data_IF_857376919991
#
_entry.id   IF_857376919991
#
_cell.length_a   1.000
_cell.length_b   1.000
_cell.length_c   1.000
_cell.angle_alpha   90.00
_cell.angle_beta   90.00
_cell.angle_gamma   90.00
#
_symmetry.space_group_name_H-M   'P 1'
#
loop_
_entity.id
_entity.type
_entity.pdbx_description
1 polymer ?
#
# COMPACT_ATOMS: atom_id res chain seq x y z
N UNK A 1 19.19 -10.50 15.51
CA UNK A 1 18.47 -9.92 14.40
C UNK A 1 19.35 -11.04 13.52
N UNK A 2 20.72 -11.44 13.94
CA UNK A 2 21.40 -11.78 12.36
C UNK A 2 20.82 -13.71 12.62
N UNK A 3 20.49 -14.23 13.32
CA UNK A 3 19.46 -15.58 13.28
C UNK A 3 18.76 -15.74 12.33
N UNK A 4 17.43 -14.75 12.31
CA UNK A 4 16.57 -14.76 11.35
C UNK A 4 17.13 -14.58 10.10
N UNK A 5 17.83 -13.55 9.95
CA UNK A 5 18.23 -13.43 8.14
C UNK A 5 18.80 -15.07 7.76
N UNK A 6 19.74 -15.57 8.56
CA UNK A 6 20.30 -16.56 8.57
C UNK A 6 19.62 -17.96 7.93
N UNK A 7 18.70 -17.92 8.92
CA UNK A 7 17.44 -19.25 8.65
C UNK A 7 16.96 -19.05 7.43
N UNK A 8 16.38 -17.48 7.07
CA UNK A 8 15.25 -17.43 5.74
C UNK A 8 16.53 -17.63 4.43
N UNK A 9 17.74 -17.10 4.69
CA UNK A 9 18.58 -17.78 3.37
C UNK A 9 19.12 -19.45 3.40
N UNK A 10 18.69 -20.00 4.65
CA UNK A 10 19.04 -21.49 4.59
C UNK A 10 17.92 -22.10 4.45
N UNK A 11 16.81 -21.94 4.41
CA UNK A 11 15.67 -22.01 4.26
C UNK A 11 15.20 -21.82 2.18
N UNK A 12 15.69 -20.91 1.88
CA UNK A 12 15.59 -20.51 0.69
C UNK A 12 16.48 -21.78 -0.24
N UNK A 13 17.76 -21.62 -0.08
CA UNK A 13 18.63 -22.36 -0.54
C UNK A 13 18.36 -23.85 -0.36
N UNK A 14 18.17 -24.57 0.45
CA UNK A 14 17.62 -25.70 0.72
C UNK A 14 16.29 -26.20 -0.16
N UNK A 15 15.80 -25.29 -0.48
CA UNK A 15 14.28 -25.44 -1.27
C UNK A 15 14.58 -25.25 -2.70
N UNK A 16 15.59 -24.89 -3.04
CA UNK A 16 15.66 -24.74 -4.69
C UNK A 16 15.35 -23.84 -5.53
N UNK A 17 14.10 -23.57 -4.52
CA UNK A 17 13.15 -21.72 -5.10
C UNK A 17 13.68 -20.76 -5.53
N UNK A 18 13.98 -20.16 -6.72
CA UNK A 18 14.18 -18.85 -6.46
C UNK A 18 13.02 -17.82 -5.60
N UNK A 19 13.22 -16.79 -4.55
CA UNK A 19 12.64 -15.89 -4.55
C UNK A 19 11.54 -15.40 -5.53
N UNK A 20 10.04 -16.01 -4.81
CA UNK A 20 8.88 -15.13 -5.90
C UNK A 20 8.92 -13.65 -6.00
N UNK A 21 9.75 -12.51 -6.98
CA UNK A 21 9.85 -11.29 -6.41
C UNK A 21 8.68 -10.65 -6.58
N UNK A 22 7.61 -11.55 -7.07
CA UNK A 22 6.09 -11.03 -6.73
C UNK A 22 5.19 -11.85 -6.38
N UNK A 23 5.12 -11.96 -4.66
CA UNK A 23 4.26 -11.98 -4.01
C UNK A 23 2.55 -11.54 -4.15
N UNK A 24 2.10 -12.20 -4.12
CA UNK A 24 0.31 -11.92 -3.92
C UNK A 24 0.21 -11.27 -3.08
N UNK A 25 -0.55 -9.95 -3.34
CA UNK A 25 -1.16 -8.70 -2.34
C UNK A 25 -1.67 -9.33 -1.18
N UNK A 26 -1.43 -8.88 -0.25
CA UNK A 26 -1.98 -9.04 1.06
C UNK A 26 -3.33 -8.50 1.29
N UNK A 27 -4.38 -9.15 1.23
CA UNK A 27 -5.97 -8.53 1.20
C UNK A 27 -6.63 -7.94 2.60
N UNK A 28 -6.95 -7.00 2.31
CA UNK A 28 -7.01 -6.46 3.42
C UNK A 28 -8.57 -6.89 3.82
N UNK A 29 -8.94 -7.13 5.09
CA UNK A 29 -10.21 -7.34 5.85
C UNK A 29 -11.08 -6.74 5.39
N UNK A 30 -12.28 -7.40 5.00
CA UNK A 30 -13.41 -6.53 4.78
C UNK A 30 -14.43 -5.68 5.94
N UNK A 31 -13.72 -6.19 7.39
CA UNK A 31 -14.05 -5.07 8.32
C UNK A 31 -13.48 -3.95 8.71
N UNK A 32 -12.32 -3.96 8.02
CA UNK A 32 -11.34 -2.33 8.00
C UNK A 32 -11.48 -2.02 7.25
N UNK A 33 -12.19 -1.82 6.12
CA UNK A 33 -12.52 -1.39 4.77
C UNK A 33 -13.96 -0.72 4.87
N UNK A 34 -13.69 0.50 5.54
CA UNK A 34 -15.51 1.04 5.35
C UNK A 34 -15.63 2.01 4.36
N UNK A 35 -14.49 2.64 3.57
CA UNK A 35 -14.58 3.10 2.27
C UNK A 35 -13.83 2.49 1.34
N UNK A 36 -13.62 3.13 -0.07
CA UNK A 36 -13.15 2.48 -1.28
C UNK A 36 -11.73 3.47 -0.83
N UNK A 37 -10.81 2.74 -1.18
CA UNK A 37 -9.30 2.74 -1.16
C UNK A 37 -8.90 3.54 -2.21
N UNK A 38 -9.21 3.40 -3.02
CA UNK A 38 -8.99 4.11 -4.32
C UNK A 38 -9.57 5.74 -4.66
N UNK A 39 -10.69 5.49 -4.51
CA UNK A 39 -11.21 7.06 -4.42
C UNK A 39 -11.94 7.67 -3.03
N UNK A 40 -11.78 7.29 -1.78
CA UNK A 40 -11.99 7.66 -1.09
C UNK A 40 -13.71 8.49 -0.54
N UNK A 41 -14.60 8.07 -1.42
CA UNK A 41 -15.57 8.77 -1.99
C UNK A 41 -16.98 8.03 -1.34
N UNK A 42 -16.55 6.65 -1.42
CA UNK A 42 -17.35 5.70 -1.55
C UNK A 42 -17.25 4.65 -0.30
N UNK A 43 -18.27 5.01 0.55
CA UNK A 43 -18.87 3.87 2.21
C UNK A 43 -19.43 2.74 1.28
N UNK A 44 -18.61 1.43 1.99
CA UNK A 44 -19.05 0.38 1.61
C UNK A 44 -20.47 -0.17 2.30
N UNK A 45 -21.61 -0.41 1.74
CA UNK A 45 -23.06 -0.54 2.25
C UNK A 45 -23.56 -2.07 1.79
N UNK A 46 -24.53 -2.61 2.30
CA UNK A 46 -24.81 -3.94 1.83
C UNK A 46 -25.07 -3.80 0.04
N UNK A 47 -25.22 -2.91 -0.57
CA UNK A 47 -25.85 -2.15 -2.08
C UNK A 47 -24.76 -1.66 -2.44
N UNK A 48 -23.85 -1.31 -2.26
CA UNK A 48 -22.85 -0.34 -1.90
C UNK A 48 -21.32 -1.33 -1.97
N UNK A 49 -20.97 -3.14 -2.96
CA UNK A 49 -20.61 -4.13 -2.13
C UNK A 49 -19.02 -3.87 -2.42
N UNK A 50 -18.08 -4.35 -1.41
CA UNK A 50 -16.47 -4.38 -1.26
C UNK A 50 -15.71 -5.14 -2.88
N UNK A 51 -14.78 -4.87 -3.35
CA UNK A 51 -14.35 -5.59 -4.24
C UNK A 51 -12.62 -5.52 -4.09
N UNK A 52 -11.98 -6.64 -4.25
CA UNK A 52 -10.35 -6.69 -3.88
C UNK A 52 -9.81 -6.44 -5.51
N UNK A 53 -8.73 -5.49 -5.09
CA UNK A 53 -7.75 -5.14 -6.24
C UNK A 53 -6.68 -6.63 -6.51
N UNK A 54 -6.87 -7.84 -7.62
CA UNK A 54 -5.75 -8.64 -7.67
C UNK A 54 -4.23 -8.65 -7.24
N UNK A 55 -4.22 -7.16 -8.17
CA UNK A 55 -2.81 -6.66 -7.97
C UNK A 55 -2.21 -5.82 -6.58
N UNK A 56 -3.05 -4.98 -5.53
CA UNK A 56 -2.35 -4.26 -4.75
C UNK A 56 -2.64 -4.90 -3.68
N UNK A 57 -4.48 -5.49 -3.75
CA UNK A 57 -5.19 -6.03 -2.37
C UNK A 57 -5.93 -5.32 -1.83
N UNK A 58 -6.00 -3.70 -2.20
CA UNK A 58 -6.64 -2.58 -2.00
C UNK A 58 -8.73 -3.00 -1.77
N UNK A 59 -9.33 -2.70 -1.05
CA UNK A 59 -10.85 -2.91 -1.01
C UNK A 59 -11.41 -1.64 -1.87
N UNK A 60 -11.88 -2.27 -3.18
CA UNK A 60 -12.48 -0.90 -4.02
C UNK A 60 -13.86 -0.94 -4.45
N UNK A 61 -14.53 -0.03 -4.51
CA UNK A 61 -16.32 0.13 -5.07
C UNK A 61 -15.70 -0.29 -6.27
N UNK A 62 -17.64 -0.91 -7.21
CA UNK A 62 -17.24 -1.28 -8.61
C UNK A 62 -16.71 -0.66 -9.54
N UNK A 63 -16.85 0.86 -9.35
CA UNK A 63 -16.82 2.31 -10.50
C UNK A 63 -15.17 2.38 -10.34
N UNK A 64 -14.62 2.33 -9.31
CA UNK A 64 -12.99 2.05 -8.96
C UNK A 64 -12.39 0.42 -9.56
N UNK A 65 -13.09 -0.22 -10.63
CA UNK A 65 -12.67 -1.49 -10.40
C UNK A 65 -13.68 -2.31 -11.90
N UNK A 66 -13.71 -1.18 -12.68
CA UNK A 66 -14.29 -1.95 -13.96
C UNK A 66 -13.63 -2.94 -14.47
N UNK A 67 -12.18 -2.65 -14.54
CA UNK A 67 -11.12 -3.19 -15.32
C UNK A 67 -10.98 -4.20 -15.03
N UNK A 68 -10.10 -5.56 -15.51
CA UNK A 68 -9.89 -6.57 -15.94
C UNK A 68 -8.62 -7.01 -16.37
N UNK A 69 -7.35 -7.89 -15.65
CA UNK A 69 -6.17 -7.66 -16.38
C UNK A 69 -5.70 -9.03 -16.19
N UNK A 70 -4.75 -9.25 -17.05
CA UNK A 70 -3.98 -10.66 -17.16
C UNK A 70 -3.22 -11.00 -16.08
N UNK A 71 -3.33 -11.24 -14.89
CA UNK A 71 -1.70 -11.92 -13.89
C UNK A 71 -1.39 -13.21 -14.23
N UNK A 72 -0.52 -13.33 -14.91
CA UNK A 72 -0.10 -14.78 -15.17
C UNK A 72 0.58 -15.43 -14.34
N UNK A 73 1.07 -14.68 -12.99
CA UNK A 73 1.38 -15.28 -12.03
C UNK A 73 0.38 -15.58 -10.77
N UNK A 74 -1.09 -15.25 -10.88
CA UNK A 74 -2.22 -15.68 -10.16
C UNK A 74 -3.02 -16.54 -10.69
N UNK A 75 -3.23 -16.00 -12.32
CA UNK A 75 -4.55 -16.87 -13.01
C UNK A 75 -4.44 -16.96 -14.62
N UNK A 76 -4.98 -18.10 -15.21
CA UNK A 76 -5.12 -18.16 -16.36
C UNK A 76 -5.81 -16.84 -17.35
N UNK A 77 -6.95 -16.56 -16.33
CA UNK A 77 -7.74 -15.74 -16.93
C UNK A 77 -7.82 -14.62 -16.38
N UNK A 78 -8.39 -12.81 -17.12
CA UNK A 78 -8.25 -11.99 -16.75
C UNK A 78 -8.75 -11.62 -15.47
N UNK A 79 -8.16 -11.02 -13.91
CA UNK A 79 -8.92 -10.96 -12.61
C UNK A 79 -9.05 -9.20 -12.82
N UNK A 80 -10.14 -8.86 -11.52
CA UNK A 80 -10.79 -7.72 -11.43
C UNK A 80 -9.22 -7.20 -10.89
N UNK A 81 -8.96 -5.94 -11.05
CA UNK A 81 -8.10 -4.69 -10.93
C UNK A 81 -8.64 -3.16 -11.05
N UNK A 82 -8.34 -2.88 -9.70
CA UNK A 82 -8.85 -1.37 -9.68
C UNK A 82 -8.06 -0.61 -10.75
N UNK A 83 -8.26 0.63 -11.18
CA UNK A 83 -8.40 1.69 -12.32
C UNK A 83 -6.98 2.32 -12.12
N UNK A 84 -6.39 2.39 -11.49
CA UNK A 84 -4.78 2.60 -10.92
C UNK A 84 -3.87 1.68 -11.50
N UNK A 85 -4.12 0.24 -10.90
CA UNK A 85 -3.26 -0.75 -11.30
C UNK A 85 -3.52 -1.03 -13.25
N UNK A 86 -4.45 -1.32 -12.87
CA UNK A 86 -4.65 -1.06 -14.96
C UNK A 86 -4.33 -0.41 -15.93
N UNK A 87 -3.91 0.81 -15.51
CA UNK A 87 -3.03 2.27 -15.93
C UNK A 87 -1.80 1.81 -15.98
N UNK A 88 -1.48 1.60 -14.92
CA UNK A 88 -0.46 1.18 -14.57
C UNK A 88 0.90 -0.06 -15.41
N UNK A 89 0.06 -1.09 -15.23
CA UNK A 89 0.27 -2.23 -16.25
C UNK A 89 0.07 -2.13 -17.39
N UNK A 90 -0.65 -1.73 -17.81
CA UNK A 90 -0.88 -0.84 -19.65
C UNK A 90 0.02 0.14 -19.55
N UNK A 91 0.63 1.18 -19.48
CA UNK A 91 1.52 1.54 -19.44
C UNK A 91 3.10 1.43 -19.64
N UNK A 92 3.51 -0.10 -19.34
CA UNK A 92 4.42 -0.69 -19.03
C UNK A 92 5.28 -0.20 -17.96
N UNK A 93 4.79 0.64 -16.98
CA UNK A 93 6.03 1.53 -15.66
C UNK A 93 5.43 0.70 -14.42
N UNK A 94 6.27 -0.73 -14.44
CA UNK A 94 6.46 -1.34 -13.59
C UNK A 94 6.56 -1.37 -12.29
N UNK A 95 7.84 0.12 -12.30
CA UNK A 95 8.77 0.55 -11.42
C UNK A 95 7.60 1.14 -9.83
N UNK A 96 6.55 1.14 -10.32
CA UNK A 96 5.65 2.39 -9.11
C UNK A 96 4.31 1.46 -8.43
N UNK A 97 4.41 0.02 -7.72
CA UNK A 97 3.54 -0.41 -7.42
C UNK A 97 4.49 -1.01 -6.72
N UNK A 98 5.16 -0.27 -5.47
CA UNK A 98 6.02 -1.11 -4.36
C UNK A 98 4.52 -1.06 -3.14
N UNK A 99 3.92 -2.34 -2.82
CA UNK A 99 3.32 -2.45 -1.62
C UNK A 99 3.72 -2.14 -0.41
N UNK A 100 4.04 -0.68 0.06
CA UNK A 100 4.75 -0.38 1.43
C UNK A 100 5.83 0.67 1.59
N UNK A 101 5.68 1.76 0.39
CA UNK A 101 6.37 2.92 0.68
C UNK A 101 5.33 4.01 1.12
N UNK A 102 5.48 4.14 2.35
CA UNK A 102 4.77 4.94 3.24
C UNK A 102 5.63 5.99 3.66
N UNK A 103 7.28 5.71 3.61
CA UNK A 103 8.16 6.69 4.33
C UNK A 103 8.73 7.37 2.97
N UNK A 104 8.50 9.32 3.85
CA UNK A 104 9.03 10.04 3.65
C UNK A 104 8.04 11.72 2.82
N UNK A 105 6.71 11.58 3.01
CA UNK A 105 5.98 12.60 2.69
C UNK A 105 5.50 13.12 3.53
N UNK A 106 5.21 12.05 4.78
CA UNK A 106 4.84 12.77 5.89
C UNK A 106 5.82 13.06 7.16
N UNK A 107 6.41 13.16 7.37
CA UNK A 107 7.70 13.28 7.78
C UNK A 107 7.87 14.69 7.60
N UNK A 108 7.73 15.50 6.87
CA UNK A 108 8.10 17.06 5.92
C UNK A 108 6.75 18.09 6.40
N UNK A 109 5.51 17.39 6.36
CA UNK A 109 4.55 18.20 6.61
C UNK A 109 4.21 18.67 8.30
N UNK A 110 4.97 17.40 8.94
CA UNK A 110 4.94 17.75 10.70
C UNK A 110 6.31 18.85 10.93
N UNK A 111 7.52 18.72 10.54
CA UNK A 111 8.61 19.35 10.70
C UNK A 111 8.41 20.77 10.27
N UNK A 112 7.90 21.11 9.24
CA UNK A 112 7.05 23.01 9.21
C UNK A 112 6.45 23.35 10.39
N UNK A 113 5.99 23.16 11.12
CA UNK A 113 4.92 23.55 12.18
C UNK A 113 5.01 23.52 13.80
N UNK A 114 6.70 23.51 13.96
CA UNK A 114 7.08 23.30 15.06
C UNK A 114 8.07 24.30 15.48
N UNK A 115 8.23 24.71 13.94
CA UNK A 115 9.77 25.83 14.03
C UNK A 115 9.33 26.96 14.43
N UNK A 116 8.16 27.32 15.46
CA UNK A 116 7.44 29.26 15.23
C UNK A 116 7.18 28.68 17.00
N UNK A 117 8.31 28.91 17.73
CA UNK A 117 8.40 29.47 18.97
C UNK A 117 9.86 29.73 19.09
N UNK A 118 9.92 31.29 19.18
CA UNK A 118 11.05 32.56 19.02
C UNK A 118 11.11 32.37 20.96
N UNK A 119 12.30 32.10 21.07
CA UNK A 119 12.37 32.32 22.22
C UNK A 119 12.88 34.14 22.84
N UNK A 120 12.06 34.79 23.84
CA UNK A 120 12.60 35.97 24.26
C UNK A 120 12.93 35.64 25.27
N UNK A 121 13.77 36.27 25.69
CA UNK A 121 14.76 36.29 26.89
C UNK A 121 13.83 37.14 27.36
N UNK A 122 13.44 36.92 28.91
CA UNK A 122 12.92 38.22 29.58
C UNK A 122 13.83 38.06 30.86
N UNK A 123 14.95 38.61 31.13
CA UNK A 123 15.29 39.08 32.14
C UNK A 123 14.51 39.76 33.32
N UNK A 124 14.68 39.30 34.14
CA UNK A 124 14.16 39.85 35.93
C UNK A 124 14.22 39.30 37.00
N UNK A 125 15.19 39.61 37.60
CA UNK A 125 16.09 39.20 39.30
C UNK A 125 15.34 39.89 39.84
N UNK A 126 14.49 39.65 41.06
CA UNK A 126 14.06 40.11 41.85
C UNK A 126 14.29 39.56 43.22
N UNK A 127 15.24 40.35 44.43
CA UNK A 127 15.26 40.04 46.25
C UNK A 127 15.35 38.73 46.22
#
# INVERSE_FOLDING_TARGET
MNHINKCVTDLLSKSGKTPVNEHAAVWVPDSEATVCMRCQKAKFTPVNRRHHCRKCGYVVCGPCSEKRFLLPSQSSKPVRICDFCYDLLSTGDMAACQPGRSDSIYSQSLKSSLNNVSDDEDDDSSD
#
